data_IF_408709549653
#
_entry.id   IF_408709549653
#
_cell.length_a   1.000
_cell.length_b   1.000
_cell.length_c   1.000
_cell.angle_alpha   90.00
_cell.angle_beta   90.00
_cell.angle_gamma   90.00
#
_symmetry.space_group_name_H-M   'P 1'
#
loop_
_entity.id
_entity.type
_entity.pdbx_description
1 polymer ?
#
# COMPACT_ATOMS: atom_id res chain seq x y z
N UNK A 1 15.25 -6.14 -22.63
CA UNK A 1 15.12 -7.60 -22.42
C UNK A 1 15.59 -8.17 -23.48
N UNK A 2 16.97 -9.54 -23.09
CA UNK A 2 17.47 -10.51 -23.77
C UNK A 2 16.25 -11.27 -24.00
N UNK A 3 16.66 -12.78 -25.26
CA UNK A 3 15.99 -13.40 -25.36
C UNK A 3 16.17 -14.92 -24.34
N UNK A 4 17.07 -14.87 -23.53
CA UNK A 4 16.59 -15.66 -22.44
C UNK A 4 16.17 -14.75 -21.12
N UNK A 5 15.96 -13.60 -21.38
CA UNK A 5 15.24 -13.08 -20.08
C UNK A 5 13.44 -13.11 -20.64
N UNK A 6 13.08 -13.04 -21.77
CA UNK A 6 12.15 -13.35 -22.40
C UNK A 6 11.71 -14.35 -21.55
N UNK A 7 12.13 -15.62 -22.06
CA UNK A 7 12.55 -17.07 -21.88
C UNK A 7 11.88 -17.44 -20.34
N UNK A 8 12.46 -17.05 -19.86
CA UNK A 8 12.41 -16.91 -18.07
C UNK A 8 11.20 -16.63 -17.38
N UNK A 9 10.84 -15.33 -17.96
CA UNK A 9 9.55 -14.59 -18.17
C UNK A 9 8.31 -15.68 -18.60
N UNK A 10 8.76 -16.33 -19.84
CA UNK A 10 7.74 -17.26 -20.23
C UNK A 10 7.48 -19.14 -19.38
N UNK A 11 8.55 -19.42 -18.69
CA UNK A 11 8.45 -20.12 -18.01
C UNK A 11 8.12 -19.93 -16.71
N UNK A 12 7.63 -18.58 -15.98
CA UNK A 12 7.55 -18.08 -14.68
C UNK A 12 5.54 -18.06 -15.34
N UNK A 13 5.23 -17.62 -16.36
CA UNK A 13 3.38 -17.63 -16.70
C UNK A 13 3.43 -19.00 -17.24
N UNK A 14 4.02 -20.19 -17.54
CA UNK A 14 3.79 -21.14 -17.51
C UNK A 14 3.44 -22.16 -16.53
N UNK A 15 4.04 -21.83 -15.44
CA UNK A 15 3.55 -22.65 -14.25
C UNK A 15 4.43 -23.29 -14.10
N UNK A 16 5.80 -22.74 -14.06
CA UNK A 16 6.88 -23.54 -14.50
C UNK A 16 7.25 -24.90 -15.32
N UNK A 17 6.40 -24.43 -16.53
CA UNK A 17 6.37 -25.54 -17.53
C UNK A 17 7.46 -24.99 -18.59
N UNK A 18 8.61 -26.19 -18.60
CA UNK A 18 9.40 -25.33 -19.53
C UNK A 18 8.81 -25.65 -21.05
N UNK A 19 9.42 -24.75 -22.12
CA UNK A 19 9.45 -24.93 -23.45
C UNK A 19 10.07 -26.32 -23.74
N UNK A 20 10.00 -26.75 -24.81
CA UNK A 20 11.22 -28.36 -25.32
C UNK A 20 12.21 -27.31 -26.45
N UNK A 21 12.77 -27.82 -26.68
CA UNK A 21 14.33 -27.58 -27.44
C UNK A 21 13.87 -26.89 -28.70
N UNK A 22 13.12 -27.34 -29.52
CA UNK A 22 11.99 -26.65 -30.45
C UNK A 22 11.42 -25.55 -30.61
N UNK A 23 10.51 -25.87 -29.59
CA UNK A 23 9.98 -24.35 -29.13
C UNK A 23 10.57 -23.23 -28.59
N UNK A 24 11.46 -23.46 -27.94
CA UNK A 24 12.35 -22.34 -27.15
C UNK A 24 13.44 -21.97 -28.40
N UNK A 25 13.75 -22.55 -29.42
CA UNK A 25 14.19 -22.34 -30.43
C UNK A 25 13.62 -21.39 -31.50
N UNK A 26 12.55 -21.82 -31.83
CA UNK A 26 11.34 -20.85 -32.45
C UNK A 26 10.88 -19.66 -31.91
N UNK A 27 10.92 -19.68 -30.66
CA UNK A 27 10.46 -18.57 -29.35
C UNK A 27 11.87 -17.77 -29.72
N UNK A 28 13.62 -17.76 -29.72
CA UNK A 28 14.58 -16.92 -29.59
C UNK A 28 14.49 -16.38 -30.84
N UNK A 29 14.31 -17.53 -32.17
CA UNK A 29 14.42 -16.42 -33.46
C UNK A 29 13.68 -15.90 -33.84
N UNK A 30 12.10 -16.22 -33.39
CA UNK A 30 11.20 -15.04 -33.80
C UNK A 30 11.39 -13.48 -32.43
N UNK A 31 11.97 -14.10 -31.38
CA UNK A 31 12.71 -12.63 -30.41
C UNK A 31 13.39 -11.66 -31.03
N UNK A 32 14.32 -12.18 -31.86
CA UNK A 32 15.48 -11.81 -31.98
C UNK A 32 14.93 -11.28 -33.51
N UNK A 33 13.67 -11.53 -34.21
CA UNK A 33 13.54 -11.12 -35.39
C UNK A 33 14.22 -11.42 -37.16
N UNK A 34 14.81 -12.08 -36.99
CA UNK A 34 15.88 -12.42 -37.72
C UNK A 34 15.48 -13.72 -38.91
N UNK A 35 14.33 -14.84 -38.65
CA UNK A 35 14.58 -15.62 -39.40
C UNK A 35 13.14 -16.09 -39.37
N UNK A 36 12.73 -16.41 -41.09
CA UNK A 36 11.25 -16.88 -41.45
C UNK A 36 11.36 -18.56 -40.84
N UNK A 37 10.24 -19.24 -40.90
CA UNK A 37 10.14 -20.70 -40.32
C UNK A 37 11.17 -21.18 -41.25
N UNK A 38 10.94 -21.11 -42.85
CA UNK A 38 12.27 -21.65 -43.69
C UNK A 38 13.44 -21.57 -43.21
N UNK A 39 14.24 -20.50 -42.37
CA UNK A 39 15.58 -20.11 -42.77
C UNK A 39 15.58 -21.14 -40.82
N UNK A 40 14.79 -21.20 -40.34
CA UNK A 40 14.44 -21.87 -39.08
C UNK A 40 14.66 -23.05 -39.18
N UNK A 41 14.23 -23.88 -40.41
CA UNK A 41 14.17 -25.14 -40.69
C UNK A 41 15.42 -25.68 -41.42
N UNK A 42 15.99 -24.99 -41.96
CA UNK A 42 16.77 -25.04 -43.09
C UNK A 42 17.86 -24.97 -41.91
N UNK A 43 18.38 -24.33 -41.00
CA UNK A 43 19.37 -24.14 -40.17
C UNK A 43 19.54 -25.33 -39.34
N UNK A 44 18.63 -26.07 -38.80
CA UNK A 44 18.47 -26.63 -37.70
C UNK A 44 17.69 -27.96 -37.71
N UNK A 45 18.11 -28.27 -39.36
CA UNK A 45 18.11 -29.53 -40.05
C UNK A 45 16.69 -30.13 -39.95
N UNK A 46 15.39 -29.38 -39.70
CA UNK A 46 14.24 -29.62 -39.07
C UNK A 46 13.37 -29.91 -40.68
N UNK A 47 12.07 -30.04 -40.80
CA UNK A 47 11.27 -30.07 -41.67
C UNK A 47 10.24 -28.95 -41.75
N UNK A 48 9.90 -27.76 -42.35
CA UNK A 48 9.40 -26.55 -42.73
C UNK A 48 7.97 -26.47 -41.74
N UNK A 49 7.20 -27.89 -42.80
CA UNK A 49 5.93 -27.75 -42.26
C UNK A 49 5.60 -28.70 -40.23
N UNK A 50 7.13 -29.14 -40.18
CA UNK A 50 7.14 -29.53 -38.82
C UNK A 50 7.30 -28.52 -37.94
N UNK A 51 8.39 -27.67 -38.23
CA UNK A 51 8.74 -26.14 -37.35
C UNK A 51 7.00 -25.17 -37.50
N UNK A 52 6.50 -25.21 -38.64
CA UNK A 52 5.05 -24.27 -38.74
C UNK A 52 4.10 -24.88 -37.83
N UNK A 53 4.13 -26.03 -37.66
CA UNK A 53 3.09 -27.16 -36.61
C UNK A 53 3.43 -26.49 -35.43
N UNK A 54 4.80 -26.86 -34.79
CA UNK A 54 5.07 -26.44 -33.38
C UNK A 54 5.22 -25.17 -32.63
N UNK A 55 5.81 -24.22 -34.19
CA UNK A 55 5.34 -23.13 -33.68
C UNK A 55 3.80 -22.48 -33.90
N UNK A 56 2.75 -23.26 -34.48
CA UNK A 56 0.98 -22.89 -34.10
C UNK A 56 0.44 -23.53 -33.01
N UNK A 57 1.50 -24.34 -32.41
CA UNK A 57 1.27 -24.98 -30.87
C UNK A 57 1.74 -23.63 -30.27
N UNK A 58 2.99 -23.53 -30.35
CA UNK A 58 3.81 -22.50 -29.18
C UNK A 58 3.10 -21.20 -29.17
N UNK A 59 2.21 -20.46 -30.15
CA UNK A 59 1.66 -19.61 -30.07
C UNK A 59 0.44 -19.62 -29.60
N UNK A 60 -0.75 -20.76 -29.50
CA UNK A 60 -1.88 -20.71 -28.97
C UNK A 60 -1.61 -21.16 -27.39
N UNK A 61 -0.38 -22.15 -27.24
CA UNK A 61 0.22 -22.24 -25.53
C UNK A 61 0.32 -20.90 -25.14
N UNK A 62 1.41 -19.89 -25.41
CA UNK A 62 1.56 -18.39 -25.18
C UNK A 62 0.41 -17.38 -25.29
N UNK A 63 -0.70 -18.01 -26.05
CA UNK A 63 -1.89 -17.34 -26.47
C UNK A 63 -2.57 -17.51 -24.69
N UNK A 64 -2.99 -18.58 -24.14
CA UNK A 64 -3.51 -19.03 -22.83
C UNK A 64 -2.98 -18.39 -21.84
N UNK A 65 -1.36 -18.79 -21.85
CA UNK A 65 -0.89 -18.20 -21.03
C UNK A 65 -0.63 -16.69 -20.60
N UNK A 66 -0.31 -15.68 -21.36
CA UNK A 66 -0.32 -14.31 -21.73
C UNK A 66 -1.96 -13.62 -21.28
N UNK A 67 -2.96 -14.56 -21.45
CA UNK A 67 -4.02 -13.66 -21.83
C UNK A 67 -4.47 -12.81 -22.96
N UNK A 68 -3.61 -12.83 -24.03
CA UNK A 68 -3.40 -12.51 -25.37
C UNK A 68 -3.35 -12.59 -26.39
N UNK A 69 -3.43 -12.25 -27.62
CA UNK A 69 -3.58 -13.15 -28.87
C UNK A 69 -1.87 -12.78 -29.40
N UNK A 70 -0.94 -13.92 -29.26
CA UNK A 70 0.07 -13.98 -29.85
C UNK A 70 0.33 -14.74 -31.19
N UNK A 71 1.56 -13.72 -31.58
CA UNK A 71 1.72 -14.10 -32.88
C UNK A 71 3.18 -14.19 -32.90
N UNK A 72 4.11 -14.68 -34.04
CA UNK A 72 5.37 -13.78 -34.31
C UNK A 72 5.39 -13.12 -34.25
N UNK A 73 4.74 -11.54 -34.92
CA UNK A 73 5.14 -9.97 -35.26
C UNK A 73 5.05 -9.01 -34.20
N UNK A 74 4.17 -9.94 -32.79
CA UNK A 74 3.77 -9.26 -31.53
C UNK A 74 4.37 -9.94 -30.37
N UNK A 75 4.95 -10.92 -30.52
CA UNK A 75 5.63 -11.14 -29.26
C UNK A 75 6.34 -10.72 -28.57
N UNK A 76 6.93 -9.31 -28.63
CA UNK A 76 7.87 -8.57 -27.93
C UNK A 76 6.61 -7.48 -27.09
N UNK A 77 5.68 -7.25 -28.15
CA UNK A 77 4.55 -5.87 -27.39
C UNK A 77 3.68 -6.97 -26.41
N UNK A 78 3.52 -8.26 -26.67
CA UNK A 78 2.83 -9.06 -25.67
C UNK A 78 3.49 -8.90 -24.51
N UNK A 79 4.71 -9.80 -24.91
CA UNK A 79 5.60 -9.88 -23.73
C UNK A 79 5.70 -8.30 -22.52
N UNK A 80 6.38 -7.25 -23.28
CA UNK A 80 6.27 -6.02 -22.84
C UNK A 80 5.13 -5.75 -22.36
N UNK A 81 4.24 -5.93 -23.00
CA UNK A 81 2.71 -5.02 -22.16
C UNK A 81 2.43 -6.24 -20.91
N UNK A 82 2.71 -6.97 -20.90
CA UNK A 82 2.48 -7.98 -19.85
C UNK A 82 3.21 -7.95 -18.50
N UNK A 83 4.42 -7.32 -19.08
CA UNK A 83 5.80 -7.07 -18.17
C UNK A 83 5.19 -5.73 -17.62
N UNK A 84 4.79 -4.70 -18.15
CA UNK A 84 3.67 -3.30 -17.64
C UNK A 84 2.55 -3.73 -17.53
N UNK A 85 2.30 -4.11 -17.24
CA UNK A 85 0.67 -4.95 -16.36
C UNK A 85 1.37 -5.25 -15.00
N UNK A 86 1.46 -5.93 -15.36
CA UNK A 86 2.42 -6.67 -14.10
C UNK A 86 3.78 -6.26 -13.17
N UNK A 87 4.12 -5.05 -13.67
CA UNK A 87 5.62 -3.67 -13.05
C UNK A 87 4.66 -3.10 -12.62
N UNK A 88 3.56 -2.85 -13.40
CA UNK A 88 2.14 -1.41 -12.26
C UNK A 88 1.92 -2.13 -11.39
N UNK A 89 1.53 -3.33 -10.94
CA UNK A 89 1.42 -4.01 -10.22
C UNK A 89 2.63 -4.67 -9.46
N UNK A 90 4.01 -4.36 -9.67
CA UNK A 90 5.16 -4.61 -9.04
C UNK A 90 5.32 -3.58 -8.41
N UNK A 91 5.66 -2.22 -9.17
CA UNK A 91 5.76 -0.96 -8.66
C UNK A 91 4.89 -0.59 -7.46
N UNK A 92 3.29 -0.58 -7.56
CA UNK A 92 2.59 -0.46 -6.49
C UNK A 92 2.90 -1.39 -5.26
N UNK A 93 3.98 -2.42 -5.33
CA UNK A 93 4.40 -3.61 -3.98
C UNK A 93 5.67 -3.67 -4.11
N UNK A 94 6.66 -3.04 -4.85
CA UNK A 94 7.83 -3.13 -4.20
C UNK A 94 8.79 -1.94 -3.82
N UNK A 95 8.09 -1.27 -2.97
CA UNK A 95 8.63 -0.75 -1.84
C UNK A 95 9.26 -1.92 -1.34
N UNK A 96 10.87 -2.12 -1.17
CA UNK A 96 11.55 -3.77 -0.87
C UNK A 96 10.47 -3.93 0.74
N UNK A 97 11.01 -5.57 0.67
CA UNK A 97 10.66 -6.05 2.10
C UNK A 97 11.98 -5.93 2.40
N UNK A 98 11.53 -4.53 3.43
CA UNK A 98 12.57 -4.43 4.55
C UNK A 98 12.39 -5.33 6.01
N UNK A 99 13.59 -6.16 5.95
CA UNK A 99 13.39 -7.08 6.87
C UNK A 99 13.54 -6.02 8.62
N UNK A 100 12.54 -6.10 8.88
CA UNK A 100 12.25 -5.17 10.32
C UNK A 100 12.21 -6.08 11.64
N UNK A 101 12.96 -7.54 11.69
CA UNK A 101 13.24 -8.09 12.88
C UNK A 101 13.84 -7.47 13.66
N UNK A 102 13.31 -6.83 14.99
CA UNK A 102 14.21 -6.49 16.30
C UNK A 102 13.86 -4.45 15.84
N UNK A 103 13.16 -4.44 14.60
CA UNK A 103 12.68 -2.88 14.90
C UNK A 103 12.16 -2.58 15.43
N UNK A 104 12.25 -1.44 16.79
CA UNK A 104 10.44 -1.10 17.59
C UNK A 104 10.18 -0.83 16.55
N UNK A 105 8.27 -0.90 16.25
CA UNK A 105 7.67 -0.04 15.48
C UNK A 105 6.21 0.57 15.98
N UNK A 106 6.62 0.65 17.17
CA UNK A 106 5.57 1.67 17.73
C UNK A 106 5.55 2.82 17.67
N UNK A 107 4.00 3.13 17.11
CA UNK A 107 3.86 4.00 16.91
C UNK A 107 4.10 4.43 15.16
N UNK A 108 4.39 3.15 14.06
CA UNK A 108 4.74 3.82 12.68
C UNK A 108 3.46 3.15 12.07
N UNK A 109 2.77 4.44 11.03
CA UNK A 109 1.81 3.94 10.50
C UNK A 109 2.29 3.20 9.11
N UNK A 110 1.82 1.52 9.35
CA UNK A 110 2.55 0.39 7.64
C UNK A 110 0.55 0.63 7.29
N UNK A 111 0.27 1.51 6.90
CA UNK A 111 -0.53 1.56 6.02
C UNK A 111 -0.69 1.40 4.51
N UNK A 112 0.75 1.55 4.25
CA UNK A 112 1.04 1.05 2.84
C UNK A 112 1.79 -0.11 2.65
N UNK A 113 2.64 -0.92 3.61
CA UNK A 113 2.85 -2.12 3.72
C UNK A 113 2.40 -3.14 3.27
N UNK A 114 2.67 -3.68 2.70
CA UNK A 114 2.16 -5.22 2.19
C UNK A 114 3.24 -6.26 3.05
N UNK A 115 2.17 -6.42 4.12
CA UNK A 115 2.42 -7.71 4.66
C UNK A 115 2.31 -9.10 4.85
N UNK A 116 2.33 -9.41 3.52
CA UNK A 116 1.48 -10.56 3.00
C UNK A 116 3.18 -11.63 2.60
N UNK A 117 2.92 -12.46 3.78
CA UNK A 117 4.62 -13.17 4.21
C UNK A 117 5.02 -12.83 5.54
N UNK A 118 4.99 -11.69 6.46
CA UNK A 118 5.40 -11.24 7.61
C UNK A 118 4.99 -13.02 8.75
N UNK A 119 6.35 -13.60 8.84
CA UNK A 119 5.97 -14.86 9.55
C UNK A 119 4.95 -14.76 11.16
N UNK A 120 4.31 -14.77 11.34
CA UNK A 120 3.47 -14.53 12.73
C UNK A 120 4.15 -15.45 13.86
N UNK A 121 5.03 -15.40 14.49
CA UNK A 121 5.82 -15.13 15.85
C UNK A 121 5.06 -14.50 16.55
N UNK A 122 4.57 -14.40 17.72
CA UNK A 122 4.22 -13.86 18.40
C UNK A 122 5.69 -13.19 19.43
N UNK A 123 5.68 -12.12 19.01
CA UNK A 123 6.57 -11.17 18.80
C UNK A 123 6.31 -11.42 20.88
N UNK A 124 7.11 -12.03 21.57
CA UNK A 124 6.96 -11.60 23.00
C UNK A 124 6.94 -10.32 23.75
N UNK A 125 6.13 -9.60 24.03
CA UNK A 125 5.76 -7.80 24.32
C UNK A 125 6.32 -7.89 26.03
N UNK A 126 6.71 -9.01 26.46
CA UNK A 126 7.18 -9.03 27.80
C UNK A 126 8.29 -8.38 28.53
N UNK A 127 8.69 -8.09 27.86
CA UNK A 127 10.17 -7.17 27.77
C UNK A 127 10.70 -6.09 27.13
N UNK A 128 9.57 -5.22 26.82
CA UNK A 128 9.70 -3.65 27.11
C UNK A 128 9.88 -2.77 28.20
N UNK A 129 11.05 -3.17 28.83
CA UNK A 129 11.91 -2.62 30.18
C UNK A 129 12.27 -1.49 29.88
N UNK A 130 11.19 -0.26 30.14
CA UNK A 130 10.98 1.25 29.77
C UNK A 130 12.28 1.52 30.99
N UNK A 131 13.50 2.50 30.53
CA UNK A 131 14.34 2.63 30.94
C UNK A 131 14.13 4.37 31.20
N UNK A 132 13.70 4.36 32.90
CA UNK A 132 14.27 5.56 33.91
C UNK A 132 13.36 5.43 34.87
N UNK A 133 13.54 5.21 36.16
CA UNK A 133 13.22 6.01 37.25
C UNK A 133 14.29 4.94 38.17
N UNK A 134 15.08 5.27 38.66
CA UNK A 134 15.98 5.14 39.73
C UNK A 134 14.65 5.77 41.17
N UNK A 135 14.15 5.32 42.07
CA UNK A 135 14.10 6.04 43.38
C UNK A 135 14.22 4.69 44.63
N UNK A 136 15.24 4.67 45.45
CA UNK A 136 14.66 3.35 46.49
C UNK A 136 13.56 3.93 47.41
N UNK A 137 13.81 2.65 48.23
CA UNK A 137 12.92 2.67 49.21
C UNK A 137 11.89 2.52 49.67
N UNK A 138 10.76 1.85 50.39
CA UNK A 138 11.36 0.85 51.60
C UNK A 138 10.06 -0.02 51.15
N UNK A 139 10.22 -0.97 52.35
CA UNK A 139 9.78 -2.33 52.64
C UNK A 139 7.93 -2.02 53.60
N UNK A 140 7.33 -3.31 53.25
CA UNK A 140 6.04 -3.38 54.19
C UNK A 140 5.04 -4.56 53.84
N UNK A 141 5.46 -6.12 53.97
CA UNK A 141 4.68 -7.13 54.03
C UNK A 141 3.02 -7.39 53.88
N UNK A 142 2.43 -7.54 53.56
CA UNK A 142 1.40 -9.24 54.31
C UNK A 142 0.64 -9.68 52.82
N UNK A 143 0.64 -10.61 52.87
CA UNK A 143 -0.34 -11.81 53.06
C UNK A 143 -1.50 -11.84 51.85
N UNK A 144 -1.66 -12.12 50.82
CA UNK A 144 -3.14 -13.32 50.43
C UNK A 144 -3.95 -14.17 51.06
N UNK A 145 -5.24 -13.98 50.81
CA UNK A 145 -5.88 -15.04 50.41
C UNK A 145 -7.37 -14.66 49.52
N UNK A 146 -7.15 -15.53 48.64
CA UNK A 146 -8.30 -16.09 47.64
C UNK A 146 -9.64 -15.72 47.68
N UNK A 147 -10.27 -14.98 46.39
CA UNK A 147 -11.25 -15.48 46.01
C UNK A 147 -11.35 -15.16 44.86
N UNK A 148 -11.84 -17.33 44.18
CA UNK A 148 -12.06 -17.33 42.48
C UNK A 148 -13.23 -16.42 42.29
N UNK A 149 -12.76 -15.51 41.00
CA UNK A 149 -13.68 -15.34 39.87
C UNK A 149 -12.74 -15.28 38.82
N UNK A 150 -13.28 -15.98 38.20
CA UNK A 150 -13.75 -16.19 36.91
C UNK A 150 -13.16 -14.70 35.24
N UNK A 151 -11.85 -15.23 35.66
CA UNK A 151 -11.26 -14.40 34.16
C UNK A 151 -11.90 -14.55 32.95
N UNK A 152 -12.63 -14.32 32.84
CA UNK A 152 -12.65 -13.87 31.28
C UNK A 152 -11.72 -12.64 30.87
N UNK A 153 -10.42 -12.56 31.08
CA UNK A 153 -9.56 -11.19 30.55
C UNK A 153 -9.97 -12.04 28.86
N UNK A 154 -11.14 -10.18 28.49
CA UNK A 154 -11.02 -10.05 27.10
C UNK A 154 -10.01 -9.16 26.70
N UNK A 155 -8.61 -10.47 26.64
CA UNK A 155 -7.91 -9.42 26.01
C UNK A 155 -8.43 -8.62 24.66
N UNK A 156 -8.87 -7.42 24.75
CA UNK A 156 -8.88 -6.80 23.58
C UNK A 156 -7.58 -6.43 22.86
N UNK A 157 -6.86 -7.20 21.81
CA UNK A 157 -6.05 -7.12 21.16
C UNK A 157 -6.91 -6.33 20.19
N UNK A 158 -7.31 -4.71 20.15
CA UNK A 158 -7.33 -3.99 19.36
C UNK A 158 -6.20 -4.10 18.32
N UNK A 159 -6.46 -5.12 17.43
CA UNK A 159 -5.86 -5.36 15.94
C UNK A 159 -5.83 -3.76 15.41
N UNK A 160 -5.06 -2.82 15.30
CA UNK A 160 -5.47 -1.60 14.65
C UNK A 160 -6.05 -2.42 13.32
N UNK A 161 -7.12 -1.68 13.34
CA UNK A 161 -8.00 -1.88 12.08
C UNK A 161 -7.94 -0.99 11.02
N UNK A 162 -7.61 -1.11 10.15
CA UNK A 162 -6.93 -0.35 9.16
C UNK A 162 -8.09 -0.58 8.09
N UNK A 163 -8.51 0.57 7.67
CA UNK A 163 -9.83 1.25 6.80
C UNK A 163 -10.03 1.42 5.57
N UNK A 164 -10.38 0.68 4.42
CA UNK A 164 -9.84 1.17 3.17
C UNK A 164 -11.53 1.31 2.42
N UNK A 165 -11.52 2.29 1.72
CA UNK A 165 -12.38 3.08 0.37
C UNK A 165 -11.59 3.55 -0.71
N UNK A 166 -12.25 3.35 -1.77
CA UNK A 166 -11.74 3.45 -2.75
C UNK A 166 -10.42 4.00 -3.54
N UNK A 167 -9.44 2.58 -2.96
CA UNK A 167 -7.84 2.62 -2.87
C UNK A 167 -7.17 3.67 -1.91
N UNK A 168 -8.29 4.28 -0.74
CA UNK A 168 -7.80 5.02 0.18
C UNK A 168 -7.45 4.46 1.61
N UNK A 169 -6.62 4.62 2.69
CA UNK A 169 -6.28 4.23 3.51
C UNK A 169 -6.97 5.03 5.05
N UNK A 170 -7.25 4.36 5.90
CA UNK A 170 -7.86 5.21 7.12
C UNK A 170 -7.56 4.50 8.46
N UNK A 171 -7.44 5.39 9.54
CA UNK A 171 -7.14 4.90 10.44
C UNK A 171 -8.25 4.71 11.39
N UNK A 172 -9.34 5.32 11.47
CA UNK A 172 -10.23 4.55 12.08
C UNK A 172 -12.11 4.79 10.92
N UNK A 173 -13.52 4.15 11.43
CA UNK A 173 -13.80 4.63 10.59
C UNK A 173 -14.74 6.00 10.61
N UNK A 174 -14.73 7.08 11.41
CA UNK A 174 -14.77 8.31 11.41
C UNK A 174 -13.99 8.86 10.45
N UNK A 175 -12.98 8.56 10.08
CA UNK A 175 -11.99 9.11 8.66
C UNK A 175 -12.89 8.85 7.39
N UNK A 176 -13.37 7.26 7.15
CA UNK A 176 -13.70 6.63 5.78
C UNK A 176 -15.25 7.91 5.56
N UNK A 177 -16.07 8.03 6.92
CA UNK A 177 -17.45 8.34 6.64
C UNK A 177 -17.23 10.21 6.26
N UNK A 178 -15.67 10.16 6.62
CA UNK A 178 -15.89 12.06 6.10
C UNK A 178 -14.84 12.21 4.57
N UNK A 179 -14.45 11.32 4.29
CA UNK A 179 -13.78 10.93 3.14
C UNK A 179 -14.96 10.33 2.05
N UNK A 180 -15.82 9.51 2.57
CA UNK A 180 -17.26 9.66 1.94
C UNK A 180 -18.25 10.77 1.46
N UNK A 181 -17.99 11.36 2.47
CA UNK A 181 -18.85 12.98 2.79
C UNK A 181 -18.49 13.93 1.62
N UNK A 182 -16.74 13.97 1.93
CA UNK A 182 -16.20 14.99 1.22
C UNK A 182 -16.33 14.37 -0.77
N UNK A 183 -16.11 13.34 -1.00
CA UNK A 183 -16.52 12.49 -2.01
C UNK A 183 -18.18 13.04 -2.89
N UNK A 184 -18.96 12.75 -2.07
CA UNK A 184 -20.23 12.87 -2.38
C UNK A 184 -20.94 14.37 -2.25
N UNK A 185 -19.46 15.41 -2.00
CA UNK A 185 -19.75 16.73 -2.11
C UNK A 185 -18.77 17.12 -3.50
N UNK A 186 -18.08 16.29 -4.29
CA UNK A 186 -17.40 16.72 -4.82
C UNK A 186 -16.05 17.58 -5.11
N UNK A 187 -15.49 17.18 -3.62
CA UNK A 187 -14.55 17.81 -2.93
C UNK A 187 -13.06 17.39 -3.57
N UNK A 188 -12.15 18.13 -3.87
CA UNK A 188 -10.92 17.79 -3.99
C UNK A 188 -10.31 17.38 -2.00
N UNK A 189 -9.89 16.23 -1.95
CA UNK A 189 -8.95 15.99 -1.02
C UNK A 189 -7.80 15.30 -0.25
N UNK A 190 -7.06 15.09 0.03
CA UNK A 190 -6.14 14.60 0.67
C UNK A 190 -6.14 13.93 2.03
N UNK A 191 -6.19 12.94 2.00
CA UNK A 191 -6.19 12.19 3.58
C UNK A 191 -4.82 11.65 4.17
N UNK A 192 -4.25 12.01 5.32
CA UNK A 192 -3.06 11.53 5.75
C UNK A 192 -2.04 11.78 5.07
N UNK A 193 -1.76 13.40 5.07
CA UNK A 193 -1.08 14.09 3.81
C UNK A 193 -0.09 14.84 4.95
N UNK A 194 1.48 13.80 4.87
CA UNK A 194 2.43 14.96 5.54
C UNK A 194 2.81 16.20 5.03
N UNK A 195 2.67 17.07 5.93
CA UNK A 195 3.50 18.46 5.61
C UNK A 195 4.34 18.13 5.96
N UNK A 196 5.44 19.26 5.23
CA UNK A 196 6.79 19.33 5.89
C UNK A 196 6.97 21.48 5.79
N UNK A 197 6.59 21.22 7.10
CA UNK A 197 6.59 22.52 8.10
C UNK A 197 8.11 23.24 8.64
N UNK A 198 8.13 24.49 8.49
CA UNK A 198 9.60 25.16 9.63
C UNK A 198 9.31 25.80 10.35
N UNK A 199 8.89 25.07 11.50
CA UNK A 199 8.87 25.17 13.53
C UNK A 199 10.47 26.01 13.67
N UNK A 200 9.91 26.72 15.10
CA UNK A 200 11.20 27.68 15.62
C UNK A 200 12.07 26.39 15.89
N UNK A 201 12.02 25.09 15.83
CA UNK A 201 12.85 24.17 16.54
C UNK A 201 13.20 23.82 15.39
N UNK A 202 12.94 23.72 14.13
CA UNK A 202 13.41 23.76 12.71
C UNK A 202 13.01 22.84 12.07
N UNK A 203 12.82 22.08 10.89
CA UNK A 203 12.42 21.29 10.16
C UNK A 203 11.81 20.01 10.65
N UNK A 204 10.07 20.13 10.61
CA UNK A 204 9.48 18.99 11.12
C UNK A 204 8.18 18.72 10.67
N UNK A 205 7.93 17.27 10.09
CA UNK A 205 6.57 16.96 9.56
C UNK A 205 5.31 16.77 10.24
N UNK A 206 4.42 17.17 9.98
CA UNK A 206 3.40 16.68 10.60
C UNK A 206 2.19 15.95 9.70
N UNK A 207 1.31 15.52 9.92
CA UNK A 207 0.39 14.45 8.99
C UNK A 207 -1.19 14.74 9.58
N UNK A 208 -1.82 16.29 9.29
CA UNK A 208 -3.16 16.47 9.46
C UNK A 208 -4.24 15.51 8.79
N UNK A 209 -5.32 15.03 9.28
CA UNK A 209 -6.19 14.06 8.88
C UNK A 209 -6.35 14.18 7.88
N UNK A 210 -7.47 15.49 7.26
CA UNK A 210 -7.83 15.56 6.12
C UNK A 210 -7.06 17.16 5.61
N UNK A 211 -6.56 17.55 4.50
CA UNK A 211 -5.93 18.21 3.45
C UNK A 211 -7.08 18.58 2.59
N UNK A 212 -7.91 19.73 2.56
CA UNK A 212 -9.13 19.79 1.49
C UNK A 212 -8.77 20.94 0.80
N UNK A 213 -8.86 20.97 -0.62
CA UNK A 213 -8.91 22.49 -1.68
C UNK A 213 -10.60 22.80 -1.81
N UNK A 214 -11.12 23.73 -1.33
CA UNK A 214 -12.45 24.38 -1.68
C UNK A 214 -11.86 25.68 -2.34
N UNK A 215 -13.17 26.08 -3.48
CA UNK A 215 -12.77 28.29 -4.08
C UNK A 215 -11.32 28.47 -4.30
N UNK A 216 -10.61 27.34 -4.47
CA UNK A 216 -9.11 27.82 -4.28
C UNK A 216 -8.44 27.93 -2.91
N UNK A 217 -8.82 28.04 -1.60
CA UNK A 217 -8.89 28.01 -0.45
C UNK A 217 -8.07 26.52 -0.37
N UNK A 218 -7.35 26.79 0.65
CA UNK A 218 -6.77 25.16 1.41
C UNK A 218 -7.10 25.39 3.13
N UNK A 219 -7.85 23.77 3.55
CA UNK A 219 -7.89 23.77 4.66
C UNK A 219 -7.51 22.39 5.35
N UNK A 220 -7.65 22.63 6.72
CA UNK A 220 -7.58 20.97 7.50
C UNK A 220 -9.04 20.96 8.04
N UNK A 221 -9.15 19.93 8.50
CA UNK A 221 -9.98 19.13 8.92
C UNK A 221 -9.66 17.83 9.79
N UNK A 222 -9.54 18.14 11.33
CA UNK A 222 -9.00 17.32 12.18
C UNK A 222 -10.13 16.68 12.80
N UNK A 223 -10.02 15.34 12.99
CA UNK A 223 -10.84 14.39 13.93
C UNK A 223 -10.42 14.39 15.49
N UNK A 224 -10.76 14.84 16.40
CA UNK A 224 -10.68 15.06 17.53
C UNK A 224 -11.43 13.76 18.55
N UNK A 225 -10.28 13.20 19.38
CA UNK A 225 -10.90 12.82 20.80
C UNK A 225 -11.19 13.69 21.66
N UNK A 226 -11.67 13.53 22.80
CA UNK A 226 -11.65 14.46 23.75
C UNK A 226 -10.81 13.83 25.09
N UNK A 227 -10.16 12.84 24.64
CA UNK A 227 -9.22 12.34 25.74
C UNK A 227 -7.72 12.71 25.55
N UNK A 228 -7.42 13.76 23.73
CA UNK A 228 -6.50 14.16 23.58
C UNK A 228 -6.02 15.93 23.65
N UNK A 229 -5.45 16.37 24.51
CA UNK A 229 -5.12 17.60 24.87
C UNK A 229 -5.12 18.32 23.59
N UNK A 230 -5.49 19.37 22.72
CA UNK A 230 -5.34 20.43 21.70
C UNK A 230 -4.14 21.01 21.56
N UNK A 231 -3.08 20.55 20.48
CA UNK A 231 -1.92 21.13 20.23
C UNK A 231 -1.89 22.62 19.92
N UNK A 232 -1.89 23.33 20.35
CA UNK A 232 -2.09 24.75 19.82
C UNK A 232 -0.89 25.63 19.14
N UNK A 233 0.27 24.39 19.38
CA UNK A 233 1.30 24.45 18.18
C UNK A 233 1.77 24.29 17.17
N UNK A 234 1.27 23.20 16.79
CA UNK A 234 0.65 22.41 15.83
C UNK A 234 -0.30 23.51 14.65
N UNK A 235 -1.41 24.19 15.14
CA UNK A 235 -2.21 25.33 14.76
C UNK A 235 -1.10 26.26 14.64
N UNK A 236 -0.22 27.04 14.99
CA UNK A 236 0.44 27.87 14.91
C UNK A 236 1.45 27.98 13.98
N UNK A 237 1.83 26.62 13.64
CA UNK A 237 2.82 26.19 12.79
C UNK A 237 2.18 26.19 11.22
N UNK A 238 1.23 25.32 11.16
CA UNK A 238 -0.10 25.60 9.91
C UNK A 238 -0.29 27.12 9.84
N UNK A 239 -0.40 27.61 10.30
CA UNK A 239 -0.88 29.41 10.06
C UNK A 239 0.13 29.81 9.20
N UNK A 240 1.32 29.89 10.17
CA UNK A 240 2.67 30.47 9.42
C UNK A 240 3.19 29.93 8.00
N UNK A 241 2.57 28.76 8.00
CA UNK A 241 2.79 28.44 6.27
C UNK A 241 1.40 28.55 5.35
N UNK A 242 0.91 29.65 5.62
CA UNK A 242 -0.30 30.00 5.27
C UNK A 242 -1.57 29.18 5.05
N UNK A 243 -2.02 28.00 5.83
CA UNK A 243 -3.45 27.20 6.01
C UNK A 243 -3.63 27.69 7.28
N UNK A 244 -4.67 28.87 7.33
CA UNK A 244 -5.51 29.30 8.68
C UNK A 244 -6.34 29.05 8.96
N UNK A 245 -7.11 28.03 8.13
CA UNK A 245 -8.25 27.26 8.41
C UNK A 245 -8.30 26.21 8.82
N UNK A 246 -8.25 25.45 10.59
CA UNK A 246 -8.15 24.52 10.94
C UNK A 246 -9.20 24.38 11.76
N UNK A 247 -10.20 23.09 11.56
CA UNK A 247 -11.56 22.92 11.83
C UNK A 247 -11.20 21.34 12.73
N UNK A 248 -11.87 21.29 14.20
CA UNK A 248 -11.78 20.22 14.70
C UNK A 248 -12.68 19.62 14.91
N UNK A 249 -13.18 18.63 14.27
CA UNK A 249 -14.23 17.77 14.42
C UNK A 249 -14.49 16.54 15.64
N UNK A 250 -15.39 16.49 16.83
CA UNK A 250 -15.17 15.36 17.53
C UNK A 250 -15.81 13.88 16.69
N UNK A 251 -14.68 12.86 16.95
CA UNK A 251 -15.26 11.49 16.43
C UNK A 251 -17.09 11.38 16.19
N UNK A 252 -17.46 11.20 17.01
CA UNK A 252 -18.66 11.07 17.22
C UNK A 252 -19.27 11.28 16.13
N UNK A 253 -19.16 13.02 16.30
CA UNK A 253 -20.22 13.19 14.78
C UNK A 253 -19.44 12.92 13.24
N UNK A 254 -17.91 12.91 13.29
CA UNK A 254 -18.05 12.56 12.00
C UNK A 254 -18.66 11.01 11.91
N UNK A 255 -19.17 10.05 12.53
CA UNK A 255 -19.73 8.91 12.21
C UNK A 255 -21.48 9.05 12.29
N UNK A 256 -21.84 10.22 12.85
CA UNK A 256 -23.29 10.55 13.10
C UNK A 256 -23.92 11.59 11.92
N UNK A 257 -22.74 12.04 11.53
CA UNK A 257 -23.69 13.43 10.86
C UNK A 257 -22.25 14.17 9.84
N UNK A 258 -21.72 13.26 9.41
CA UNK A 258 -20.37 13.75 8.42
C UNK A 258 -20.66 14.58 7.46
N UNK A 259 -22.16 14.85 6.90
CA UNK A 259 -22.14 15.34 5.49
C UNK A 259 -22.23 17.14 5.94
N UNK A 260 -22.67 16.87 7.18
CA UNK A 260 -22.86 18.08 8.00
C UNK A 260 -21.99 18.39 8.13
N UNK A 261 -21.09 17.97 9.01
CA UNK A 261 -19.76 18.36 9.39
C UNK A 261 -18.83 18.69 8.16
N UNK A 262 -18.64 18.28 6.81
CA UNK A 262 -18.45 18.67 5.83
C UNK A 262 -18.55 20.08 5.07
N UNK A 263 -20.51 19.92 5.14
CA UNK A 263 -20.95 21.04 4.89
C UNK A 263 -20.20 22.31 5.84
N UNK A 264 -20.36 22.50 7.39
CA UNK A 264 -20.20 23.73 8.20
C UNK A 264 -18.27 23.94 7.58
N UNK A 265 -17.50 22.67 7.71
CA UNK A 265 -15.85 23.09 7.23
C UNK A 265 -16.02 23.32 6.04
N UNK A 266 -16.70 23.28 5.16
CA UNK A 266 -16.94 24.51 3.46
C UNK A 266 -17.18 25.74 3.58
N UNK A 267 -18.38 25.97 4.72
CA UNK A 267 -18.68 27.39 5.07
C UNK A 267 -17.53 28.40 5.23
N UNK A 268 -17.20 27.40 6.40
CA UNK A 268 -16.20 28.15 7.21
C UNK A 268 -14.42 28.66 6.40
N UNK A 269 -14.07 27.41 5.36
CA UNK A 269 -13.54 27.92 4.39
C UNK A 269 -14.08 28.48 3.62
N UNK A 270 -14.77 28.86 3.07
CA UNK A 270 -15.29 29.38 1.62
C UNK A 270 -15.30 31.30 2.54
N UNK A 271 -15.10 31.51 3.64
CA UNK A 271 -14.80 32.81 4.18
C UNK A 271 -13.73 32.95 4.84
N UNK A 272 -13.00 32.17 4.70
CA UNK A 272 -11.85 32.49 5.42
C UNK A 272 -11.07 33.25 4.54
#
# INVERSE_FOLDING_TARGET
MTADEALALVETVLDGKRLNDVQELIFRQCWEGRQSYKEIAQINSYNDEYIKYIAGKLWKLLSKAFDDKVKRNNLKSVVNGYLRRHQVNSQRNQLMGINLSGADLSGSILCFANLNGANSFPANLDNAINPDNKTESDLGDEKIPDEKGNNQEIESNTEELIYHWNDLCFRCEEEVKIAEALDRANIFFFPNSKARLTTPEGRQSQEPDFLIFHQGKLGILEIWHPDTPKDETRDRDFASAGICTIYYCEAHRCSQEADRVVQEFLEILSHA
#
